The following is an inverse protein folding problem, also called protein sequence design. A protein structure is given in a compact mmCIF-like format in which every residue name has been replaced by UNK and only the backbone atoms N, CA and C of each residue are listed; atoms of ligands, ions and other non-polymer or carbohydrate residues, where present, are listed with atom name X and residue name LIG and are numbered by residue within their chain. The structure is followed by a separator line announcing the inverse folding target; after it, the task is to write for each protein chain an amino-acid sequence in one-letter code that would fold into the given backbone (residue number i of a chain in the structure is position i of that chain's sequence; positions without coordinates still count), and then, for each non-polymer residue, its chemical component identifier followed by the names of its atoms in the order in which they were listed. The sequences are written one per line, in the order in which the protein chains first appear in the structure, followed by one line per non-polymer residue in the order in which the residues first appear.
data_IF_798191523050
#
_entry.id   IF_798191523050
#
_cell.length_a   1.000
_cell.length_b   1.000
_cell.length_c   1.000
_cell.angle_alpha   90.00
_cell.angle_beta   90.00
_cell.angle_gamma   90.00
#
_symmetry.space_group_name_H-M   'P 1'
#
loop_
_entity.id
_entity.type
_entity.pdbx_description
1 polymer ?
#
# COMPACT_ATOMS: atom_id res chain seq x y z
N UNK A 1 21.92 -9.37 14.56
CA UNK A 1 21.27 -8.05 15.85
C UNK A 1 20.41 -7.35 14.98
N UNK A 2 18.97 -7.46 15.55
CA UNK A 2 18.50 -6.77 15.40
C UNK A 2 18.38 -5.12 15.60
N UNK A 3 18.49 -4.49 14.87
CA UNK A 3 18.53 -3.08 15.37
C UNK A 3 17.07 -1.79 15.25
N UNK A 4 16.81 -1.29 16.47
CA UNK A 4 15.49 -0.27 16.34
C UNK A 4 15.42 0.43 15.68
N UNK A 5 14.72 0.85 14.59
CA UNK A 5 15.15 1.99 13.94
C UNK A 5 13.79 3.32 14.61
N UNK A 6 14.46 4.88 14.30
CA UNK A 6 13.05 5.60 15.13
C UNK A 6 13.69 6.64 13.82
N UNK A 7 12.59 7.45 13.74
CA UNK A 7 12.63 8.90 13.20
C UNK A 7 12.10 9.75 13.84
N UNK A 8 13.28 11.01 13.43
CA UNK A 8 13.25 12.07 14.52
C UNK A 8 12.79 13.05 13.53
N UNK A 9 11.92 14.06 14.13
CA UNK A 9 11.28 14.98 13.58
C UNK A 9 12.07 16.77 13.99
N UNK A 10 12.13 17.57 13.29
CA UNK A 10 12.37 19.05 13.77
C UNK A 10 11.38 19.91 13.96
N UNK A 11 11.44 20.52 15.27
CA UNK A 11 10.13 21.32 15.23
C UNK A 11 10.43 22.89 14.48
N UNK A 12 11.53 23.17 13.99
CA UNK A 12 12.05 24.35 13.68
C UNK A 12 13.16 24.07 12.40
N UNK A 13 13.74 24.92 11.48
CA UNK A 13 14.73 24.86 10.93
C UNK A 13 15.94 23.64 10.90
N UNK A 14 15.97 22.97 9.85
CA UNK A 14 17.25 22.08 10.04
C UNK A 14 18.57 22.08 9.42
N UNK A 15 19.84 22.33 9.38
CA UNK A 15 20.96 22.49 8.49
C UNK A 15 21.63 20.87 8.54
N UNK A 16 22.31 20.57 7.24
CA UNK A 16 23.39 19.74 7.07
C UNK A 16 24.93 20.52 7.31
N UNK A 17 25.65 19.79 8.25
CA UNK A 17 26.79 20.15 8.40
C UNK A 17 27.51 19.46 7.42
N UNK A 18 29.07 20.26 7.59
CA UNK A 18 29.84 19.80 6.84
C UNK A 18 30.56 18.08 6.67
N UNK A 19 30.34 17.71 8.08
CA UNK A 19 30.60 16.16 8.52
C UNK A 19 29.47 15.49 8.29
N UNK A 20 28.16 16.07 7.81
CA UNK A 20 27.03 14.96 7.25
C UNK A 20 25.92 14.61 8.61
N UNK A 21 26.16 15.73 9.63
CA UNK A 21 25.20 15.68 10.55
C UNK A 21 24.26 16.36 10.09
N UNK A 22 23.05 15.91 10.95
CA UNK A 22 21.44 16.85 10.63
C UNK A 22 21.64 17.83 11.94
N UNK A 23 21.72 18.76 11.81
CA UNK A 23 21.45 20.06 12.89
C UNK A 23 20.43 20.31 12.71
N UNK A 24 19.79 20.61 14.35
CA UNK A 24 18.39 20.93 14.36
C UNK A 24 18.47 22.29 14.99
N UNK A 25 17.61 23.32 14.47
CA UNK A 25 17.52 25.07 15.46
C UNK A 25 16.66 24.70 16.34
N UNK A 26 16.16 23.41 16.57
CA UNK A 26 14.93 23.63 17.92
C UNK A 26 14.98 22.09 18.81
N UNK A 27 14.29 21.52 18.94
CA UNK A 27 14.01 20.23 19.55
C UNK A 27 13.58 19.23 18.41
N UNK A 28 14.69 18.35 18.40
CA UNK A 28 13.98 16.59 18.04
C UNK A 28 12.98 16.16 19.00
N UNK A 29 12.22 16.00 18.17
CA UNK A 29 10.88 14.73 18.44
C UNK A 29 10.87 13.28 18.31
N UNK A 30 10.85 12.42 18.86
CA UNK A 30 10.87 11.06 18.67
C UNK A 30 9.71 10.83 17.96
N UNK A 31 9.61 10.81 16.54
CA UNK A 31 8.11 10.21 16.01
C UNK A 31 8.17 8.71 16.31
N UNK A 32 6.66 8.43 16.83
CA UNK A 32 5.97 6.86 16.90
C UNK A 32 6.62 6.39 15.63
N UNK A 33 7.09 5.64 15.32
CA UNK A 33 7.40 5.16 13.52
C UNK A 33 6.30 3.81 13.92
N UNK A 34 5.13 4.01 13.08
CA UNK A 34 4.24 2.64 12.72
C UNK A 34 5.09 1.39 12.96
N UNK A 35 4.44 -0.10 13.41
CA UNK A 35 5.48 -1.13 13.61
C UNK A 35 5.30 -1.32 12.00
N UNK A 36 6.62 -2.00 10.79
CA UNK A 36 6.79 -2.40 9.74
C UNK A 36 5.16 -3.44 9.50
N UNK A 37 4.71 -3.29 7.99
CA UNK A 37 3.42 -4.45 7.79
C UNK A 37 4.39 -5.25 8.51
N UNK A 38 3.28 -6.76 8.97
CA UNK A 38 3.56 -8.00 9.39
C UNK A 38 2.47 -8.49 8.19
N UNK A 39 3.20 -9.47 7.14
CA UNK A 39 2.65 -10.49 6.11
C UNK A 39 2.39 -11.40 7.18
N UNK A 40 2.45 -11.81 8.33
CA UNK A 40 2.19 -13.11 9.12
C UNK A 40 0.66 -12.40 9.38
N UNK A 41 0.47 -11.49 9.66
CA UNK A 41 -1.09 -10.85 10.30
C UNK A 41 -2.07 -11.26 9.01
N UNK A 42 -2.08 -11.36 7.68
CA UNK A 42 -2.62 -11.61 6.76
C UNK A 42 -3.58 -12.80 7.08
N UNK A 43 -4.68 -12.88 7.02
CA UNK A 43 -5.42 -13.93 6.96
C UNK A 43 -5.35 -14.11 5.60
N UNK A 44 -5.39 -15.30 5.27
CA UNK A 44 -5.36 -15.88 3.71
C UNK A 44 -6.45 -16.12 3.11
N UNK A 45 -7.50 -16.74 3.81
CA UNK A 45 -9.03 -16.67 3.84
C UNK A 45 -9.96 -15.49 2.77
N UNK A 46 -9.33 -13.99 3.95
CA UNK A 46 -10.16 -13.25 3.68
C UNK A 46 -9.39 -12.40 2.27
N UNK A 47 -8.14 -12.46 2.43
CA UNK A 47 -7.28 -12.09 1.14
C UNK A 47 -7.87 -12.68 0.15
N UNK A 48 -7.76 -13.93 -0.31
CA UNK A 48 -8.85 -14.93 -1.40
C UNK A 48 -10.17 -13.87 -1.64
N UNK A 49 -11.00 -13.84 -0.59
CA UNK A 49 -12.34 -13.01 -0.60
C UNK A 49 -11.87 -11.75 -1.46
N UNK A 50 -11.42 -10.58 -0.85
CA UNK A 50 -11.16 -9.71 -1.77
C UNK A 50 -10.61 -9.85 -3.02
N UNK A 51 -9.57 -10.56 -3.68
CA UNK A 51 -9.21 -10.48 -4.96
C UNK A 51 -10.08 -11.05 -5.40
N UNK A 52 -10.54 -12.06 -5.48
CA UNK A 52 -11.57 -12.86 -6.16
C UNK A 52 -12.94 -12.51 -6.08
N UNK A 53 -13.58 -11.61 -5.27
CA UNK A 53 -15.18 -10.24 -5.61
C UNK A 53 -14.21 -9.37 -6.63
N UNK A 54 -13.33 -8.67 -6.81
CA UNK A 54 -12.44 -7.95 -7.22
C UNK A 54 -12.79 -8.56 -8.93
N UNK A 55 -11.82 -9.80 -8.84
CA UNK A 55 -12.22 -10.49 -10.07
C UNK A 55 -13.25 -11.05 -11.09
N UNK A 56 -14.55 -11.44 -10.01
CA UNK A 56 -15.55 -11.46 -10.92
C UNK A 56 -16.38 -10.66 -11.53
N UNK A 57 -15.65 -8.92 -10.73
CA UNK A 57 -16.47 -8.01 -11.21
C UNK A 57 -16.43 -8.07 -12.85
N UNK A 58 -15.20 -7.78 -13.00
CA UNK A 58 -14.42 -7.67 -14.39
C UNK A 58 -14.56 -9.14 -15.59
N UNK A 59 -14.71 -10.05 -14.57
CA UNK A 59 -15.26 -11.21 -15.42
C UNK A 59 -17.05 -11.35 -15.90
N UNK A 60 -17.66 -10.27 -14.96
CA UNK A 60 -19.11 -10.85 -15.40
C UNK A 60 -19.32 -9.55 -16.48
N UNK A 61 -18.55 -8.17 -16.97
CA UNK A 61 -18.42 -7.56 -18.32
C UNK A 61 -18.19 -8.08 -18.99
N UNK A 62 -16.89 -9.00 -19.38
CA UNK A 62 -16.63 -9.76 -20.14
C UNK A 62 -17.45 -10.88 -20.48
N UNK A 63 -18.02 -11.55 -19.94
CA UNK A 63 -19.40 -12.52 -20.49
C UNK A 63 -20.75 -11.76 -20.54
N UNK A 64 -20.91 -10.43 -20.10
CA UNK A 64 -21.99 -10.09 -20.92
C UNK A 64 -21.95 -9.78 -22.61
N UNK A 65 -20.66 -9.05 -22.58
CA UNK A 65 -19.81 -8.70 -24.22
C UNK A 65 -20.15 -10.16 -24.87
N UNK A 66 -19.60 -11.19 -24.35
CA UNK A 66 -19.42 -12.36 -25.11
C UNK A 66 -20.69 -12.62 -25.26
N UNK A 67 -21.84 -12.80 -24.61
CA UNK A 67 -23.32 -12.81 -24.94
C UNK A 67 -23.97 -12.27 -25.51
N UNK A 68 -23.57 -10.45 -25.38
CA UNK A 68 -24.34 -9.66 -26.64
C UNK A 68 -23.73 -10.34 -28.02
N UNK A 69 -22.21 -10.57 -27.91
CA UNK A 69 -21.40 -11.10 -29.40
C UNK A 69 -22.07 -11.76 -30.15
N UNK A 70 -22.61 -12.94 -29.24
CA UNK A 70 -23.20 -14.49 -29.68
C UNK A 70 -24.69 -14.33 -30.21
N UNK A 71 -25.38 -13.62 -29.45
CA UNK A 71 -26.59 -12.76 -30.05
C UNK A 71 -27.02 -12.56 -31.30
N UNK A 72 -26.34 -11.16 -31.39
CA UNK A 72 -25.83 -10.38 -32.59
C UNK A 72 -25.08 -11.31 -33.85
N UNK A 73 -24.22 -12.20 -33.67
CA UNK A 73 -24.52 -13.26 -34.44
C UNK A 73 -24.84 -14.29 -34.86
N UNK A 74 -25.84 -14.65 -34.17
CA UNK A 74 -27.32 -15.68 -34.24
C UNK A 74 -28.10 -15.03 -35.29
N UNK A 75 -28.73 -13.87 -35.43
CA UNK A 75 -29.67 -12.62 -35.89
C UNK A 75 -29.09 -12.18 -36.95
N UNK A 76 -28.22 -12.37 -37.37
CA UNK A 76 -27.41 -11.91 -38.72
C UNK A 76 -26.83 -12.85 -40.16
#
# INVERSE_FOLDING_TARGET
MSGTRVVFSCDGDYSVTGDGAVACAGTWMAQVMPAPFDISQIDPTVWWGHFGAGFMIIASFFVMGRKIKAIIGVVK
#
